data_IF_150119354709
#
_entry.id   IF_150119354709
#
_cell.length_a   1.000
_cell.length_b   1.000
_cell.length_c   1.000
_cell.angle_alpha   90.00
_cell.angle_beta   90.00
_cell.angle_gamma   90.00
#
_symmetry.space_group_name_H-M   'P 1'
#
loop_
_entity.id
_entity.type
_entity.pdbx_description
1 polymer ?
#
# COMPACT_ATOMS: atom_id res chain seq x y z
N UNK A 1 -22.66 4.78 10.55
CA UNK A 1 -22.59 5.91 11.80
C UNK A 1 -22.98 4.95 13.10
N UNK A 2 -24.35 3.97 12.76
CA UNK A 2 -24.19 2.89 14.11
C UNK A 2 -23.58 2.02 13.81
N UNK A 3 -22.97 1.56 12.81
CA UNK A 3 -21.17 -0.06 12.71
C UNK A 3 -20.60 0.77 13.43
N UNK A 4 -20.27 1.90 13.67
CA UNK A 4 -19.09 2.17 13.84
C UNK A 4 -18.95 2.64 15.52
N UNK A 5 -20.40 3.29 15.99
CA UNK A 5 -20.82 3.41 17.42
C UNK A 5 -21.02 1.88 18.10
N UNK A 6 -21.78 0.87 17.52
CA UNK A 6 -21.58 0.18 17.84
C UNK A 6 -20.04 -0.56 18.05
N UNK A 7 -19.26 -0.87 17.04
CA UNK A 7 -18.02 -1.43 16.80
C UNK A 7 -17.23 -0.72 18.55
N UNK A 8 -17.23 0.52 18.50
CA UNK A 8 -16.16 1.31 19.56
C UNK A 8 -17.43 1.04 21.02
N UNK A 9 -18.78 1.02 20.77
CA UNK A 9 -19.20 0.57 22.12
C UNK A 9 -19.70 1.86 22.83
N UNK A 10 -19.82 3.20 21.86
CA UNK A 10 -19.89 4.27 22.29
C UNK A 10 -21.23 5.03 21.34
N UNK A 11 -21.29 5.96 22.19
CA UNK A 11 -22.60 6.77 21.60
C UNK A 11 -22.41 7.84 20.28
N UNK A 12 -23.49 7.73 19.39
CA UNK A 12 -22.71 9.00 18.41
C UNK A 12 -22.44 10.44 19.15
N UNK A 13 -23.19 11.04 19.91
CA UNK A 13 -22.50 12.32 20.87
C UNK A 13 -20.80 12.35 20.96
N UNK A 14 -20.76 10.94 21.66
CA UNK A 14 -19.36 10.94 21.73
C UNK A 14 -18.34 10.37 20.83
N UNK A 15 -18.88 9.35 19.64
CA UNK A 15 -18.06 9.78 18.48
C UNK A 15 -17.63 11.10 17.59
N UNK A 16 -18.85 12.01 17.72
CA UNK A 16 -18.39 13.43 17.08
C UNK A 16 -17.65 14.11 17.71
N UNK A 17 -17.61 13.96 19.65
CA UNK A 17 -16.84 14.27 20.18
C UNK A 17 -15.10 13.96 20.14
N UNK A 18 -14.90 12.82 19.81
CA UNK A 18 -13.53 12.54 19.58
C UNK A 18 -12.93 12.24 18.39
N UNK A 19 -13.65 12.24 17.15
CA UNK A 19 -13.35 12.62 16.10
C UNK A 19 -14.08 13.82 15.32
N UNK A 20 -14.64 14.42 15.73
CA UNK A 20 -14.93 15.49 14.45
C UNK A 20 -16.00 14.81 13.61
N UNK A 21 -15.76 14.25 12.71
CA UNK A 21 -16.38 13.52 11.61
C UNK A 21 -15.98 12.36 10.93
N UNK A 22 -16.66 11.53 10.10
CA UNK A 22 -16.27 10.09 9.98
C UNK A 22 -15.18 10.25 9.31
N UNK A 23 -15.16 11.52 8.39
CA UNK A 23 -13.85 11.84 7.71
C UNK A 23 -12.46 11.91 8.75
N UNK A 24 -12.81 12.73 10.21
CA UNK A 24 -11.66 13.18 10.82
C UNK A 24 -11.63 11.47 11.28
N UNK A 25 -12.01 10.43 11.35
CA UNK A 25 -11.76 9.63 11.59
C UNK A 25 -10.74 8.62 11.04
N UNK A 26 -11.44 8.84 9.41
CA UNK A 26 -10.61 8.10 8.26
C UNK A 26 -9.71 8.35 8.09
N UNK A 27 -9.30 9.93 8.34
CA UNK A 27 -7.93 10.34 7.70
C UNK A 27 -6.94 9.88 9.24
N UNK A 28 -7.46 9.96 10.79
CA UNK A 28 -6.57 9.40 11.21
C UNK A 28 -6.52 7.96 11.54
N UNK A 29 -7.04 7.14 10.83
CA UNK A 29 -7.15 5.48 10.35
C UNK A 29 -6.28 5.36 9.63
N UNK A 30 -6.12 6.56 8.07
CA UNK A 30 -4.97 6.20 7.44
C UNK A 30 -3.43 6.71 8.13
N UNK A 31 -3.57 7.40 9.02
CA UNK A 31 -2.40 8.29 9.61
C UNK A 31 -1.89 6.70 10.19
N UNK A 32 -2.92 6.67 11.36
CA UNK A 32 -2.07 5.09 12.00
C UNK A 32 -1.95 3.94 10.40
N UNK A 33 -2.36 4.07 9.89
CA UNK A 33 -1.96 2.70 8.40
C UNK A 33 -0.66 2.69 8.29
N UNK A 34 -0.36 4.37 7.75
CA UNK A 34 1.02 4.66 7.23
C UNK A 34 1.97 4.17 7.83
N UNK A 35 1.80 4.26 9.17
CA UNK A 35 2.72 3.93 10.02
C UNK A 35 3.02 2.02 10.87
N UNK A 36 1.81 1.72 10.55
CA UNK A 36 1.82 0.37 11.48
C UNK A 36 1.17 -0.62 10.37
N UNK A 37 0.81 -0.22 9.37
CA UNK A 37 -0.26 -1.35 8.38
C UNK A 37 1.00 -1.24 7.16
N UNK A 38 1.70 -0.49 6.81
CA UNK A 38 1.99 0.39 5.21
C UNK A 38 3.23 -0.65 5.33
N UNK A 39 3.87 -0.39 3.58
CA UNK A 39 5.00 -1.19 3.47
C UNK A 39 6.03 0.10 3.42
N UNK A 40 7.18 -0.67 4.66
CA UNK A 40 7.96 0.50 5.09
C UNK A 40 9.24 0.55 4.22
N UNK A 41 9.11 1.69 3.31
CA UNK A 41 9.75 2.36 2.12
C UNK A 41 10.76 2.47 2.67
N UNK A 42 11.13 3.88 3.56
CA UNK A 42 12.12 3.57 3.93
C UNK A 42 13.28 3.15 4.86
N UNK A 43 12.65 1.78 5.38
CA UNK A 43 14.01 0.55 5.75
C UNK A 43 14.16 -0.46 4.35
N UNK A 44 13.60 -0.42 3.23
CA UNK A 44 13.46 -1.31 2.28
C UNK A 44 14.31 -1.07 1.68
N UNK A 45 13.68 0.56 0.75
CA UNK A 45 14.53 1.14 -0.47
C UNK A 45 16.02 1.72 -0.05
N UNK A 46 16.80 0.91 0.57
CA UNK A 46 18.20 1.38 0.93
C UNK A 46 18.98 1.32 -0.31
N UNK A 47 20.05 2.47 -0.13
CA UNK A 47 20.84 2.60 -1.55
C UNK A 47 22.10 1.65 -1.79
N UNK A 48 22.27 0.97 -0.33
CA UNK A 48 23.03 0.22 -0.19
C UNK A 48 23.17 -1.29 -0.90
N UNK A 49 21.88 -1.34 -1.54
CA UNK A 49 21.60 -2.72 -2.06
C UNK A 49 21.40 -2.59 -3.39
N UNK A 50 21.47 -3.35 -4.23
CA UNK A 50 21.09 -3.30 -5.60
C UNK A 50 19.91 -3.24 -5.53
N UNK A 51 19.20 -1.76 -6.66
CA UNK A 51 17.46 -1.24 -7.03
C UNK A 51 16.52 -2.16 -6.94
N UNK A 52 16.86 -3.63 -7.37
CA UNK A 52 16.09 -5.05 -8.25
C UNK A 52 15.99 -5.71 -6.54
N UNK A 53 16.80 -6.12 -5.98
CA UNK A 53 16.71 -6.46 -4.77
C UNK A 53 15.46 -5.84 -3.77
N UNK A 54 15.97 -4.77 -3.68
CA UNK A 54 14.73 -3.30 -2.77
C UNK A 54 13.57 -3.63 -3.48
N UNK A 55 13.31 -3.42 -4.76
CA UNK A 55 11.87 -3.40 -5.13
C UNK A 55 11.40 -4.90 -5.25
N UNK A 56 11.65 -5.63 -5.01
CA UNK A 56 11.50 -7.32 -5.34
C UNK A 56 10.92 -6.99 -3.23
N UNK A 57 12.02 -6.85 -2.32
CA UNK A 57 11.29 -6.42 -1.39
C UNK A 57 10.76 -5.64 -0.83
N UNK A 58 10.00 -4.89 -1.27
CA UNK A 58 8.55 -4.24 -1.41
C UNK A 58 7.63 -4.73 -1.91
N UNK A 59 7.51 -5.75 -2.77
CA UNK A 59 6.56 -6.94 -3.74
C UNK A 59 5.86 -7.79 -2.70
N UNK A 60 7.32 -8.45 -1.91
CA UNK A 60 7.22 -9.41 -1.14
C UNK A 60 6.42 -9.20 0.09
N UNK A 61 6.92 -7.62 1.05
CA UNK A 61 6.07 -7.14 1.88
C UNK A 61 4.82 -6.64 1.38
N UNK A 62 4.55 -6.62 0.32
CA UNK A 62 3.38 -6.12 -0.11
C UNK A 62 1.98 -7.49 0.07
N UNK A 63 2.68 -8.59 -0.45
CA UNK A 63 2.49 -9.79 -0.83
C UNK A 63 1.78 -10.32 0.99
N UNK A 64 3.12 -9.99 1.40
CA UNK A 64 2.71 -10.73 2.76
C UNK A 64 1.97 -10.28 3.61
N UNK A 65 1.76 -8.62 3.45
CA UNK A 65 0.95 -7.83 4.44
C UNK A 65 -0.85 -7.66 4.02
N UNK A 66 -0.49 -7.87 2.46
CA UNK A 66 -2.09 -7.75 2.07
C UNK A 66 -2.86 -9.29 2.87
N UNK A 67 -2.25 -10.21 2.81
CA UNK A 67 -3.02 -11.50 2.96
C UNK A 67 -2.64 -11.55 4.41
N UNK A 68 -2.08 -10.84 5.47
CA UNK A 68 -1.83 -10.98 6.63
C UNK A 68 -3.16 -11.21 7.95
N UNK A 69 -4.03 -10.41 7.28
CA UNK A 69 -5.26 -10.59 7.75
C UNK A 69 -6.74 -10.81 7.05
N UNK A 70 -7.07 -12.12 7.19
CA UNK A 70 -8.07 -12.13 6.07
C UNK A 70 -9.31 -11.26 6.06
N UNK A 71 -9.66 -10.82 7.55
CA UNK A 71 -10.77 -9.83 7.42
C UNK A 71 -10.52 -8.51 7.34
N UNK A 72 -9.10 -8.12 6.90
CA UNK A 72 -8.87 -7.13 6.16
C UNK A 72 -8.08 -7.30 5.30
N UNK A 73 -8.04 -8.01 4.13
CA UNK A 73 -7.36 -8.33 3.07
C UNK A 73 -6.96 -7.04 2.23
N UNK A 74 -5.35 -7.16 1.89
CA UNK A 74 -5.06 -6.01 0.80
C UNK A 74 -4.90 -4.68 1.65
N UNK A 75 -4.72 -3.55 0.49
CA UNK A 75 -4.12 -2.36 1.03
C UNK A 75 -5.35 -1.13 1.26
N UNK A 76 -5.30 -0.62 2.69
CA UNK A 76 -6.51 0.29 3.00
C UNK A 76 -6.31 1.54 2.18
N UNK A 77 -4.82 2.21 1.39
CA UNK A 77 -5.00 2.84 1.13
C UNK A 77 -5.30 3.02 -0.72
N UNK A 78 -5.10 1.57 -0.80
CA UNK A 78 -5.44 0.85 -2.19
C UNK A 78 -7.12 0.95 -2.93
N UNK A 79 -7.70 0.52 -1.63
CA UNK A 79 -9.46 0.65 -1.46
C UNK A 79 -9.83 1.84 -1.57
N UNK A 80 -9.26 2.89 -0.45
CA UNK A 80 -9.35 4.46 -0.42
C UNK A 80 -9.55 5.32 -1.39
N UNK A 81 -8.97 4.48 -3.02
CA UNK A 81 -8.74 5.84 -4.07
C UNK A 81 -9.84 4.67 -4.55
N UNK A 82 -10.69 3.93 -4.52
CA UNK A 82 -11.93 3.88 -4.81
C UNK A 82 -13.26 4.03 -4.49
N UNK A 83 -12.90 5.05 -3.18
CA UNK A 83 -14.31 5.70 -2.02
C UNK A 83 -14.93 6.23 -3.37
N UNK A 84 -16.45 6.19 -3.13
CA UNK A 84 -17.40 7.48 -3.72
C UNK A 84 -17.23 8.96 -3.02
N UNK A 85 -16.98 8.80 -2.18
CA UNK A 85 -16.63 10.14 -1.05
C UNK A 85 -15.39 10.34 -1.34
N UNK A 86 -15.31 11.81 -2.01
CA UNK A 86 -14.44 12.38 -2.84
C UNK A 86 -13.54 12.89 -1.76
N UNK A 87 -13.71 13.19 -0.45
CA UNK A 87 -12.85 13.65 0.55
C UNK A 87 -12.38 12.61 0.59
N UNK A 88 -12.84 11.58 1.07
CA UNK A 88 -11.97 10.29 1.73
C UNK A 88 -11.34 10.03 0.73
N UNK A 89 -11.82 9.49 -0.73
CA UNK A 89 -10.83 9.26 -1.76
C UNK A 89 -9.54 9.95 -2.03
N UNK A 90 -10.21 11.74 -1.91
CA UNK A 90 -8.51 12.39 -2.01
C UNK A 90 -7.36 12.03 -0.53
N UNK A 91 -8.32 11.92 0.42
CA UNK A 91 -7.00 11.92 1.82
C UNK A 91 -5.92 10.26 1.51
N UNK A 92 -6.71 9.19 0.52
CA UNK A 92 -6.20 8.06 0.25
C UNK A 92 -5.50 8.35 -0.70
N UNK A 93 -5.95 8.81 -2.12
CA UNK A 93 -4.55 9.23 -2.70
C UNK A 93 -3.70 10.23 -2.80
N UNK A 94 -3.94 10.60 -1.66
CA UNK A 94 -2.26 12.00 -1.45
C UNK A 94 -1.48 10.76 -0.79
N UNK A 95 -2.12 9.78 0.18
CA UNK A 95 -1.03 8.98 0.82
C UNK A 95 -0.48 7.84 -0.36
N UNK A 96 -1.41 7.58 -1.21
CA UNK A 96 -1.20 6.65 -2.44
C UNK A 96 0.00 7.41 -3.42
N UNK A 97 -0.60 8.52 -3.65
CA UNK A 97 0.77 9.47 -4.82
C UNK A 97 2.42 9.67 -4.00
N UNK A 98 2.27 9.61 -2.58
CA UNK A 98 3.59 9.90 -2.31
C UNK A 98 4.42 8.35 -1.53
N UNK A 99 3.64 7.06 -1.92
CA UNK A 99 4.24 6.19 -1.62
C UNK A 99 5.19 5.91 -3.25
N UNK A 100 3.99 6.48 -4.28
CA UNK A 100 4.38 6.18 -5.67
C UNK A 100 5.64 6.87 -5.63
N UNK A 101 5.78 8.11 -5.29
CA UNK A 101 6.78 9.33 -4.88
C UNK A 101 7.37 8.83 -4.49
N UNK A 102 8.19 8.12 -3.17
CA UNK A 102 8.73 7.40 -2.51
C UNK A 102 9.93 6.05 -3.61
N UNK A 103 8.74 5.45 -4.36
CA UNK A 103 9.43 4.68 -5.32
C UNK A 103 10.29 5.07 -6.31
N UNK A 104 9.54 6.01 -7.25
CA UNK A 104 10.01 6.69 -8.17
C UNK A 104 11.38 7.51 -7.73
N UNK A 105 11.02 8.62 -6.61
CA UNK A 105 12.51 8.90 -6.07
C UNK A 105 13.56 8.25 -5.98
N UNK A 106 13.58 7.09 -5.50
CA UNK A 106 14.78 5.83 -5.20
C UNK A 106 15.01 5.83 -6.67
N UNK A 107 14.68 4.90 -7.54
CA UNK A 107 14.69 4.59 -8.65
C UNK A 107 15.45 5.35 -9.36
N UNK A 108 15.12 6.51 -9.29
CA UNK A 108 16.02 8.09 -10.21
C UNK A 108 17.33 8.11 -9.75
N UNK A 109 17.03 7.68 -8.25
CA UNK A 109 18.97 7.97 -7.69
C UNK A 109 19.32 7.42 -9.08
N UNK A 110 19.77 6.14 -9.70
CA UNK A 110 20.22 5.18 -10.55
C UNK A 110 19.89 4.55 -12.01
N UNK A 111 18.53 5.04 -12.37
CA UNK A 111 17.98 4.60 -13.30
C UNK A 111 17.06 5.75 -13.62
N UNK A 112 17.49 6.88 -13.98
CA UNK A 112 16.67 7.95 -13.90
C UNK A 112 15.57 8.13 -15.53
N UNK A 113 16.09 7.42 -16.33
CA UNK A 113 15.03 7.18 -17.57
C UNK A 113 14.45 5.97 -17.20
N UNK A 114 14.63 4.85 -16.22
CA UNK A 114 13.90 4.40 -15.85
C UNK A 114 12.58 3.82 -14.75
N UNK A 115 12.49 5.52 -14.22
CA UNK A 115 11.61 5.49 -13.11
C UNK A 115 10.66 5.61 -12.72
N UNK A 116 10.13 5.87 -13.89
CA UNK A 116 8.52 5.91 -14.70
C UNK A 116 8.25 4.62 -14.75
N UNK A 117 8.71 4.25 -15.73
CA UNK A 117 8.32 2.32 -16.38
C UNK A 117 8.05 1.36 -15.05
N UNK A 118 9.42 1.91 -14.53
CA UNK A 118 9.49 0.70 -13.17
C UNK A 118 8.58 1.34 -12.18
N UNK A 119 8.67 2.48 -11.88
CA UNK A 119 7.57 2.73 -10.64
C UNK A 119 5.89 2.54 -11.14
N UNK A 120 5.60 2.23 -12.30
CA UNK A 120 4.25 1.92 -12.74
C UNK A 120 4.54 0.59 -12.85
N UNK A 121 5.13 -0.51 -13.05
CA UNK A 121 5.19 -2.10 -13.25
C UNK A 121 4.81 -2.37 -11.22
N UNK A 122 5.81 -1.79 -10.55
CA UNK A 122 6.27 -1.99 -9.25
C UNK A 122 4.38 -1.88 -8.59
N UNK A 123 3.69 -0.37 -8.79
CA UNK A 123 2.45 0.14 -8.87
C UNK A 123 1.18 -0.83 -9.09
N UNK A 124 1.37 -1.16 -10.47
CA UNK A 124 0.44 -2.29 -10.72
C UNK A 124 0.55 -3.50 -10.07
N UNK A 125 1.64 -3.82 -9.66
CA UNK A 125 1.66 -4.98 -9.17
C UNK A 125 1.62 -5.11 -7.60
N UNK A 126 1.65 -4.17 -7.07
CA UNK A 126 0.56 -4.05 -5.77
C UNK A 126 -0.42 -3.37 -5.77
N UNK A 127 -1.31 -2.81 -6.64
CA UNK A 127 -2.74 -2.53 -6.48
C UNK A 127 -3.15 -4.48 -7.29
N UNK A 128 -2.62 -5.26 -8.18
CA UNK A 128 -2.31 -6.21 -8.26
C UNK A 128 -2.89 -7.39 -6.84
N UNK A 129 -1.72 -7.62 -6.58
CA UNK A 129 -1.92 -8.48 -5.27
C UNK A 129 -2.60 -7.98 -4.02
N UNK A 130 -3.01 -6.50 -4.36
CA UNK A 130 -3.91 -5.54 -3.32
C UNK A 130 -5.31 -6.54 -3.40
N UNK A 131 -5.75 -6.06 -4.55
CA UNK A 131 -6.91 -6.82 -5.25
C UNK A 131 -6.84 -8.42 -5.35
N UNK A 132 -6.03 -9.41 -5.17
CA UNK A 132 -5.94 -10.67 -5.12
C UNK A 132 -6.13 -11.24 -3.95
N UNK A 133 -5.17 -10.54 -2.78
CA UNK A 133 -5.62 -10.66 -1.85
C UNK A 133 -7.00 -10.70 -1.16
N UNK A 134 -7.96 -9.58 -1.49
CA UNK A 134 -9.31 -9.28 -1.73
C UNK A 134 -10.01 -10.56 -1.99
N UNK A 135 -9.71 -11.06 -2.99
CA UNK A 135 -10.32 -12.08 -4.01
C UNK A 135 -10.35 -13.41 -3.30
N UNK A 136 -9.23 -13.47 -2.11
CA UNK A 136 -8.91 -14.51 -1.33
C UNK A 136 -7.67 -15.74 -1.67
N UNK A 137 -7.18 -15.07 -2.43
CA UNK A 137 -6.05 -15.99 -3.61
C UNK A 137 -5.06 -16.01 -2.23
N UNK A 138 -4.38 -17.26 -2.03
CA UNK A 138 -3.67 -17.80 -1.08
C UNK A 138 -2.34 -17.31 -1.11
N UNK A 139 -1.23 -17.25 0.12
CA UNK A 139 -0.21 -16.17 -0.04
C UNK A 139 0.82 -16.79 -0.39
N UNK A 140 0.83 -18.18 -1.17
CA UNK A 140 1.47 -18.72 -2.29
C UNK A 140 1.24 -18.70 -3.58
N UNK A 141 0.21 -18.27 -3.94
CA UNK A 141 -0.06 -17.82 -5.44
C UNK A 141 0.49 -16.00 -5.54
N UNK A 142 0.12 -15.44 -4.61
CA UNK A 142 1.08 -13.63 -4.12
C UNK A 142 2.62 -13.93 -4.35
N UNK A 143 3.22 -14.62 -4.02
CA UNK A 143 4.45 -15.23 -3.87
C UNK A 143 5.17 -15.29 -5.18
N UNK A 144 3.90 -16.90 -5.59
CA UNK A 144 4.32 -16.89 -6.93
C UNK A 144 4.59 -15.66 -7.80
N UNK A 145 3.50 -14.86 -7.76
CA UNK A 145 3.01 -13.38 -8.75
C UNK A 145 4.66 -12.53 -8.58
N UNK A 146 4.92 -12.15 -7.35
CA UNK A 146 6.43 -11.58 -7.02
C UNK A 146 7.58 -12.49 -7.26
N UNK A 147 7.46 -13.43 -7.65
CA UNK A 147 8.66 -14.07 -7.56
C UNK A 147 8.55 -14.21 -9.46
N UNK A 148 7.71 -14.27 -10.01
CA UNK A 148 7.83 -13.43 -11.38
C UNK A 148 8.16 -12.74 -12.00
N UNK A 149 7.87 -11.80 -10.67
CA UNK A 149 8.10 -10.25 -11.08
C UNK A 149 9.62 -9.94 -11.23
N UNK A 150 10.04 -10.81 -10.04
CA UNK A 150 11.61 -10.57 -9.70
C UNK A 150 12.27 -10.90 -10.56
N UNK A 151 11.72 -11.58 -11.63
CA UNK A 151 12.84 -12.40 -12.63
C UNK A 151 12.65 -11.13 -13.94
N UNK A 152 11.80 -10.67 -14.26
CA UNK A 152 11.25 -9.30 -15.04
C UNK A 152 12.39 -8.08 -14.07
N UNK A 153 12.59 -7.70 -12.62
CA UNK A 153 13.56 -7.38 -12.53
C UNK A 153 14.77 -7.21 -12.57
N UNK A 154 15.16 -8.53 -12.32
CA UNK A 154 16.59 -9.00 -12.85
C UNK A 154 17.01 -8.73 -13.91
N UNK A 155 16.08 -9.14 -14.90
CA UNK A 155 16.46 -8.76 -16.42
C UNK A 155 17.20 -7.50 -16.69
N UNK A 156 15.80 -6.58 -16.13
CA UNK A 156 15.61 -5.15 -16.30
C UNK A 156 16.48 -4.03 -15.47
N UNK A 157 17.41 -4.31 -14.28
CA UNK A 157 18.10 -3.90 -13.72
C UNK A 157 19.09 -4.97 -13.40
N UNK A 158 20.59 -4.88 -14.24
CA UNK A 158 21.24 -5.81 -13.79
C UNK A 158 22.01 -4.46 -12.52
N UNK A 159 22.86 -5.72 -11.80
CA UNK A 159 23.56 -5.75 -10.42
C UNK A 159 24.79 -4.86 -10.50
#
# INVERSE_FOLDING_TARGET
MADLTKAFGINPPSFYAAFGSKLGLYTRVLDRYSHTGAIPFAEILRDDRPVAQCLMSVLHEAARRYVADPAAAGCLVLDGIHCNDSSAREAASALHTAAEGNIRAYIARRYPQDAVRLTDFVSTLMAGLSAKARAGDSPERLEETVRLAGLALEQLLPR
#
